data_IF_269735346158
#
_entry.id   IF_269735346158
#
_cell.length_a   1.000
_cell.length_b   1.000
_cell.length_c   1.000
_cell.angle_alpha   90.00
_cell.angle_beta   90.00
_cell.angle_gamma   90.00
#
_symmetry.space_group_name_H-M   'P 1'
#
loop_
_entity.id
_entity.type
_entity.pdbx_description
1 polymer ?
#
# COMPACT_ATOMS: atom_id res chain seq x y z
N UNK A 1 -8.20 9.05 13.69
CA UNK A 1 -7.20 8.13 14.10
C UNK A 1 -6.65 7.45 13.03
N UNK A 2 -7.99 6.61 12.46
CA UNK A 2 -7.48 5.40 11.06
C UNK A 2 -6.38 6.37 10.21
N UNK A 3 -6.68 7.35 9.59
CA UNK A 3 -6.38 8.05 8.52
C UNK A 3 -4.78 7.77 8.42
N UNK A 4 -3.99 8.25 9.49
CA UNK A 4 -2.92 8.26 10.06
C UNK A 4 -2.19 7.29 9.88
N UNK A 5 -2.98 5.99 10.71
CA UNK A 5 -2.63 4.44 10.24
C UNK A 5 -2.08 4.04 9.33
N UNK A 6 -3.76 4.39 8.33
CA UNK A 6 -3.83 3.73 7.58
C UNK A 6 -2.23 4.39 5.86
N UNK A 7 -2.14 5.85 6.31
CA UNK A 7 -1.25 6.42 5.63
C UNK A 7 0.18 5.95 5.99
N UNK A 8 0.63 5.30 7.49
CA UNK A 8 1.53 5.10 7.97
C UNK A 8 1.97 3.95 7.15
N UNK A 9 0.69 3.12 7.42
CA UNK A 9 0.66 1.47 6.76
C UNK A 9 1.36 1.75 5.70
N UNK A 10 0.51 2.42 4.32
CA UNK A 10 0.78 2.11 3.00
C UNK A 10 1.98 2.77 2.50
N UNK A 11 2.49 3.75 3.30
CA UNK A 11 3.40 4.20 3.35
C UNK A 11 4.92 3.18 3.49
N UNK A 12 4.66 2.31 4.76
CA UNK A 12 5.81 1.72 5.23
C UNK A 12 5.76 0.18 4.25
N UNK A 13 4.45 -0.09 4.19
CA UNK A 13 4.55 -1.45 3.14
C UNK A 13 4.94 -0.83 1.77
N UNK A 14 4.88 -0.12 0.90
CA UNK A 14 5.57 0.39 -0.05
C UNK A 14 7.12 0.78 -0.12
N UNK A 15 7.23 1.09 1.13
CA UNK A 15 8.56 1.34 1.05
C UNK A 15 9.41 0.19 1.32
N UNK A 16 8.36 -0.92 2.50
CA UNK A 16 9.39 -2.08 2.67
C UNK A 16 9.53 -3.18 1.17
N UNK A 17 8.31 -2.98 0.24
CA UNK A 17 8.52 -3.70 -0.70
C UNK A 17 9.44 -2.99 -1.89
N UNK A 18 10.08 -1.80 -1.82
CA UNK A 18 10.94 -1.04 -2.88
C UNK A 18 12.40 -1.85 -2.17
N UNK A 19 12.68 -2.02 -0.63
CA UNK A 19 13.69 -2.86 -0.30
C UNK A 19 13.62 -4.36 -0.56
N UNK A 20 12.61 -5.08 -0.19
CA UNK A 20 12.68 -6.39 -0.63
C UNK A 20 13.02 -6.73 -2.22
N UNK A 21 12.08 -6.18 -3.13
CA UNK A 21 12.34 -5.86 -4.63
C UNK A 21 13.94 -5.29 -5.44
N UNK A 22 14.54 -4.33 -4.27
CA UNK A 22 15.90 -3.90 -4.31
C UNK A 22 15.56 -2.87 -5.56
N UNK A 23 14.65 -2.05 -5.31
CA UNK A 23 14.14 -1.06 -6.74
C UNK A 23 15.71 0.21 -6.27
N UNK A 24 15.88 0.44 -6.87
CA UNK A 24 17.13 1.81 -6.91
C UNK A 24 16.83 3.35 -7.41
N UNK A 25 15.87 3.24 -8.34
CA UNK A 25 15.09 4.56 -8.63
C UNK A 25 14.28 5.28 -7.65
N UNK A 26 14.60 6.37 -7.58
CA UNK A 26 13.98 6.93 -6.96
C UNK A 26 12.89 7.57 -6.92
N UNK A 27 12.50 7.85 -8.45
CA UNK A 27 10.42 8.04 -8.84
C UNK A 27 9.92 6.23 -8.66
N UNK A 28 10.70 4.92 -8.77
CA UNK A 28 9.87 3.90 -8.59
C UNK A 28 9.20 3.80 -7.13
N UNK A 29 10.52 3.87 -6.18
CA UNK A 29 10.17 4.26 -4.90
C UNK A 29 9.33 4.77 -4.55
N UNK A 30 9.10 5.92 -5.00
CA UNK A 30 7.48 6.94 -4.63
C UNK A 30 6.32 6.69 -4.87
N UNK A 31 6.81 6.00 -6.55
CA UNK A 31 5.20 5.29 -6.93
C UNK A 31 4.83 3.94 -5.86
N UNK A 32 5.78 3.21 -5.72
CA UNK A 32 5.52 2.14 -4.34
C UNK A 32 5.32 2.45 -3.18
N UNK A 33 5.85 3.37 -2.74
CA UNK A 33 4.64 4.39 -1.64
C UNK A 33 3.15 5.00 -1.84
N UNK A 34 3.79 5.86 -2.95
CA UNK A 34 2.16 6.42 -3.18
C UNK A 34 1.24 5.57 -3.21
N UNK A 35 1.48 4.28 -4.45
CA UNK A 35 0.61 3.30 -4.38
C UNK A 35 -0.03 2.92 -3.13
N UNK A 36 0.61 2.02 -2.09
CA UNK A 36 0.48 1.78 -0.86
C UNK A 36 0.20 2.54 0.21
N UNK A 37 0.05 4.10 0.03
CA UNK A 37 -0.69 4.53 0.28
C UNK A 37 -2.29 4.91 -0.14
N UNK A 38 -2.10 5.23 -1.05
CA UNK A 38 -3.58 5.31 -2.10
C UNK A 38 -4.73 3.87 -1.76
N UNK A 39 -4.00 2.62 -1.98
CA UNK A 39 -4.87 1.28 -1.66
C UNK A 39 -5.11 1.40 -0.54
N UNK A 40 -4.28 1.38 0.94
CA UNK A 40 -4.49 1.46 2.29
C UNK A 40 -5.61 2.33 2.45
N UNK A 41 -5.58 3.95 1.87
CA UNK A 41 -6.53 4.52 2.37
C UNK A 41 -8.44 4.10 1.92
N UNK A 42 -7.93 3.84 0.73
CA UNK A 42 -9.24 3.30 -0.06
C UNK A 42 -9.94 2.35 0.82
N UNK A 43 -8.92 1.32 0.35
CA UNK A 43 -9.36 -0.07 0.90
C UNK A 43 -10.22 -0.23 2.61
N UNK A 44 -9.10 0.67 3.31
CA UNK A 44 -9.44 0.92 4.93
C UNK A 44 -10.18 1.10 5.07
N UNK A 45 -10.59 2.83 4.43
CA UNK A 45 -11.78 3.76 4.70
C UNK A 45 -12.96 2.42 4.29
N UNK A 46 -12.95 2.45 2.97
CA UNK A 46 -13.91 1.18 2.64
C UNK A 46 -14.72 0.13 3.68
N UNK A 47 -13.48 -0.36 4.03
CA UNK A 47 -13.80 -1.66 4.95
C UNK A 47 -13.84 -1.26 7.02
N UNK A 48 -14.00 0.22 6.53
CA UNK A 48 -14.39 0.98 7.91
C UNK A 48 -15.24 1.85 8.12
N UNK A 49 -16.44 1.48 7.00
CA UNK A 49 -17.68 2.14 6.93
C UNK A 49 -17.57 4.03 6.43
N UNK A 50 -16.40 4.13 5.72
CA UNK A 50 -15.81 5.48 5.96
C UNK A 50 -15.60 6.35 6.68
N UNK A 51 -15.27 5.54 8.04
CA UNK A 51 -14.76 6.33 9.27
C UNK A 51 -13.44 6.41 8.68
N UNK A 52 -12.79 7.92 8.55
CA UNK A 52 -11.58 8.28 8.47
C UNK A 52 -11.31 8.87 9.22
N UNK A 53 -11.98 9.65 10.32
CA UNK A 53 -11.22 10.43 11.98
C UNK A 53 -11.37 9.66 12.92
N UNK A 54 -11.93 8.91 12.83
CA UNK A 54 -12.56 8.11 13.92
C UNK A 54 -11.30 6.96 14.47
N UNK A 55 -12.35 5.68 14.73
CA UNK A 55 -11.08 4.89 15.25
C UNK A 55 -11.00 3.56 14.26
N UNK A 56 -10.17 2.51 13.84
CA UNK A 56 -9.79 2.12 12.92
C UNK A 56 -10.50 0.66 13.39
N UNK A 57 -10.99 0.16 12.67
CA UNK A 57 -11.52 -1.59 12.85
C UNK A 57 -10.54 -2.11 12.80
N UNK A 58 -10.61 -3.76 13.29
CA UNK A 58 -9.30 -4.71 12.84
C UNK A 58 -9.28 -4.69 11.34
N UNK A 59 -11.19 -5.35 11.46
CA UNK A 59 -11.33 -5.68 9.81
C UNK A 59 -10.68 -4.63 8.66
N UNK A 60 -11.16 -3.00 8.90
CA UNK A 60 -10.48 -2.03 7.87
C UNK A 60 -9.39 -2.17 8.15
N UNK A 61 -8.09 -2.13 8.77
CA UNK A 61 -6.80 -2.61 8.89
C UNK A 61 -6.59 -4.24 8.08
N UNK A 62 -7.31 -5.34 8.55
CA UNK A 62 -6.74 -6.71 7.56
C UNK A 62 -6.90 -6.31 6.63
N UNK A 63 -7.61 -5.90 6.25
CA UNK A 63 -8.33 -5.81 4.26
C UNK A 63 -7.79 -4.50 3.50
N UNK A 64 -7.29 -2.95 4.56
CA UNK A 64 -6.34 -2.28 4.54
C UNK A 64 -4.49 -3.13 3.78
N UNK A 65 -4.07 -4.00 4.72
CA UNK A 65 -2.89 -4.50 4.97
C UNK A 65 -2.96 -5.82 3.81
N UNK A 66 -3.87 -6.49 3.65
CA UNK A 66 -4.01 -7.57 2.35
C UNK A 66 -3.63 -7.14 1.20
N UNK A 67 -5.06 -6.20 0.89
CA UNK A 67 -5.19 -5.17 -0.23
C UNK A 67 -3.96 -4.98 -0.69
N UNK A 68 -2.96 -3.96 0.15
CA UNK A 68 -1.75 -3.20 -0.09
C UNK A 68 -0.89 -4.18 -0.88
N UNK A 69 -0.95 -5.20 -0.03
CA UNK A 69 0.39 -5.97 -0.23
C UNK A 69 0.33 -6.72 -1.64
N UNK A 70 -1.14 -7.44 -1.97
CA UNK A 70 -1.57 -8.18 -3.15
C UNK A 70 -1.10 -6.66 -4.44
N UNK A 71 -1.28 -5.48 -4.23
CA UNK A 71 -1.00 -4.69 -5.21
C UNK A 71 0.45 -4.30 -5.38
N UNK A 72 0.74 -4.06 -4.31
CA UNK A 72 2.57 -4.82 -4.81
C UNK A 72 3.35 -5.13 -5.32
N UNK A 73 2.69 -6.52 -5.04
CA UNK A 73 3.20 -8.22 -5.38
C UNK A 73 2.95 -7.55 -6.96
N UNK A 74 1.80 -7.67 -7.71
CA UNK A 74 1.04 -7.19 -8.62
C UNK A 74 1.83 -6.40 -9.30
N UNK A 75 2.55 -5.52 -8.62
CA UNK A 75 2.93 -3.91 -9.20
C UNK A 75 4.47 -5.08 -9.69
N UNK A 76 5.14 -5.26 -8.96
CA UNK A 76 6.61 -6.15 -9.17
C UNK A 76 6.31 -7.28 -10.01
N UNK A 77 5.18 -8.21 -10.25
CA UNK A 77 5.18 -9.03 -11.18
C UNK A 77 5.07 -8.33 -12.46
N UNK A 78 4.23 -7.55 -12.97
CA UNK A 78 3.97 -6.62 -14.10
C UNK A 78 5.41 -5.66 -14.59
N UNK A 79 5.64 -5.37 -13.20
CA UNK A 79 7.03 -4.60 -13.66
C UNK A 79 8.28 -5.57 -14.57
N UNK A 80 8.65 -6.68 -13.98
CA UNK A 80 9.31 -7.57 -14.14
C UNK A 80 8.64 -8.05 -15.57
N UNK A 81 7.74 -8.78 -15.86
CA UNK A 81 7.63 -8.73 -17.03
C UNK A 81 8.30 -7.61 -18.65
N UNK A 82 7.86 -7.01 -17.60
CA UNK A 82 8.38 -5.58 -19.15
C UNK A 82 10.08 -5.44 -19.11
N UNK A 83 10.67 -6.34 -18.21
CA UNK A 83 12.24 -6.32 -18.44
C UNK A 83 12.70 -7.47 -19.31
N UNK A 84 11.85 -8.56 -19.46
CA UNK A 84 12.12 -9.43 -19.97
C UNK A 84 11.70 -9.79 -21.40
N UNK A 85 10.73 -8.63 -22.00
CA UNK A 85 9.72 -8.63 -23.29
C UNK A 85 10.64 -7.85 -24.07
#
# INVERSE_FOLDING_TARGET
MALLVLIVLGATLGWLASIIARTEAPGAILRQIAGGVAVSLVTGGIANDGTMLGSLSFLGLGVALTVTAVMLVLYHAVVRRKVNA
#
